data_IF_644020324525
#
_entry.id   IF_644020324525
#
_cell.length_a   1.000
_cell.length_b   1.000
_cell.length_c   1.000
_cell.angle_alpha   90.00
_cell.angle_beta   90.00
_cell.angle_gamma   90.00
#
_symmetry.space_group_name_H-M   'P 1'
#
loop_
_entity.id
_entity.type
_entity.pdbx_description
1 polymer ?
#
# COMPACT_ATOMS: atom_id res chain seq x y z
N UNK A 1 17.24 -16.89 4.20
CA UNK A 1 16.81 -16.47 2.48
C UNK A 1 15.88 -15.15 2.99
N UNK A 2 16.17 -14.41 2.30
CA UNK A 2 15.81 -12.30 2.45
C UNK A 2 14.67 -12.01 1.07
N UNK A 3 13.84 -12.13 1.53
CA UNK A 3 12.01 -12.08 0.69
C UNK A 3 11.38 -10.68 0.38
N UNK A 4 11.06 -10.14 -0.59
CA UNK A 4 10.19 -8.78 0.06
C UNK A 4 9.18 -9.34 -1.57
N UNK A 5 7.68 -8.98 -0.92
CA UNK A 5 6.48 -8.85 -1.97
C UNK A 5 6.22 -7.20 -1.69
N UNK A 6 6.08 -6.62 -2.39
CA UNK A 6 5.53 -5.27 -2.57
C UNK A 6 4.15 -5.13 -3.08
N UNK A 7 3.07 -3.89 -2.90
CA UNK A 7 2.19 -4.33 -3.48
C UNK A 7 1.57 -2.53 -3.71
N UNK A 8 1.42 -2.02 -5.11
CA UNK A 8 1.30 -0.88 -5.04
C UNK A 8 -0.78 -0.70 -4.70
N UNK A 9 -0.85 0.72 -4.44
CA UNK A 9 -1.96 1.18 -3.97
C UNK A 9 -2.93 1.37 -5.30
N UNK A 10 -4.40 1.45 -5.12
CA UNK A 10 -5.09 2.19 -6.36
C UNK A 10 -4.67 2.84 -7.28
N UNK A 11 -4.93 3.03 -8.39
CA UNK A 11 -4.29 3.56 -9.46
C UNK A 11 -2.66 3.44 -10.23
N UNK A 12 -2.36 2.74 -8.77
CA UNK A 12 -0.99 2.69 -8.94
C UNK A 12 -0.30 1.10 -9.63
N UNK A 13 0.72 0.82 -9.88
CA UNK A 13 2.10 0.06 -10.98
C UNK A 13 3.04 -0.72 -10.08
N UNK A 14 3.90 -1.45 -10.75
CA UNK A 14 4.88 -1.64 -10.37
C UNK A 14 5.96 -0.83 -10.35
N UNK A 15 6.02 -0.13 -11.39
CA UNK A 15 6.88 0.79 -11.60
C UNK A 15 7.59 1.96 -10.68
N UNK A 16 6.31 2.05 -9.71
CA UNK A 16 6.93 2.79 -8.56
C UNK A 16 8.14 1.88 -7.22
N UNK A 17 8.24 0.79 -7.59
CA UNK A 17 8.70 0.13 -7.04
C UNK A 17 10.59 -0.06 -7.48
N UNK A 18 10.56 0.80 -8.97
CA UNK A 18 11.82 0.33 -9.15
C UNK A 18 13.31 0.95 -8.55
N UNK A 19 13.44 1.68 -7.92
CA UNK A 19 14.69 2.16 -7.17
C UNK A 19 14.21 1.36 -5.28
N UNK A 20 13.79 0.83 -5.36
CA UNK A 20 13.17 -0.13 -3.83
C UNK A 20 13.46 -1.23 -4.18
N UNK A 21 13.23 -2.07 -6.04
CA UNK A 21 14.03 -3.06 -6.49
C UNK A 21 15.73 -2.65 -6.22
N UNK A 22 15.97 -1.93 -7.03
CA UNK A 22 17.78 -1.99 -7.19
C UNK A 22 18.02 -1.97 -5.69
N UNK A 23 17.11 -1.15 -4.89
CA UNK A 23 18.16 -0.61 -3.50
C UNK A 23 18.57 -2.29 -2.94
N UNK A 24 16.99 -3.00 -2.94
CA UNK A 24 16.59 -4.37 -1.96
C UNK A 24 17.31 -5.26 -2.46
N UNK A 25 17.67 -5.45 -3.93
CA UNK A 25 18.72 -6.66 -4.62
C UNK A 25 20.31 -6.53 -4.07
N UNK A 26 20.61 -4.92 -3.93
CA UNK A 26 22.48 -4.41 -4.03
C UNK A 26 22.13 -4.87 -2.60
N UNK A 27 21.26 -5.36 -1.53
CA UNK A 27 21.39 -5.66 -0.02
C UNK A 27 21.22 -7.08 -0.46
N UNK A 28 21.06 -7.66 -1.03
CA UNK A 28 20.81 -9.84 -1.48
C UNK A 28 19.18 -9.87 -0.36
N UNK A 29 18.39 -9.11 -1.14
CA UNK A 29 17.28 -9.31 -0.66
C UNK A 29 16.14 -9.96 -2.33
N UNK A 30 15.67 -10.74 -2.17
CA UNK A 30 14.77 -11.35 -3.45
C UNK A 30 13.85 -10.28 -3.82
N UNK A 31 13.54 -9.82 -4.78
CA UNK A 31 12.21 -9.26 -4.56
C UNK A 31 11.47 -9.24 -5.98
N UNK A 32 9.86 -9.40 -5.27
CA UNK A 32 8.44 -9.46 -5.89
C UNK A 32 7.73 -8.43 -5.98
N UNK A 33 7.09 -7.79 -7.18
CA UNK A 33 6.02 -6.68 -7.10
C UNK A 33 4.81 -7.35 -7.71
N UNK A 34 3.68 -7.27 -7.17
CA UNK A 34 2.44 -6.92 -7.29
C UNK A 34 1.70 -5.97 -8.11
N UNK A 35 1.28 -6.69 -9.36
CA UNK A 35 0.62 -5.35 -10.79
C UNK A 35 -0.86 -5.99 -10.84
N UNK A 36 -1.51 -5.23 -10.33
CA UNK A 36 -3.00 -5.36 -11.12
C UNK A 36 -3.36 -4.90 -12.45
N UNK A 37 -2.51 -4.30 -13.04
CA UNK A 37 -2.46 -4.05 -14.51
C UNK A 37 -3.42 -3.62 -15.02
N UNK A 38 -3.77 -2.16 -14.23
CA UNK A 38 -4.65 -0.88 -14.66
C UNK A 38 -4.61 -0.56 -16.49
N UNK A 39 -2.95 -0.70 -16.27
CA UNK A 39 -2.63 -0.14 -17.58
C UNK A 39 -1.79 -1.17 -18.89
N UNK A 40 -1.13 -0.92 -19.30
CA UNK A 40 -0.40 -1.57 -20.00
C UNK A 40 0.51 -3.28 -19.66
N UNK A 41 0.78 -2.90 -18.17
CA UNK A 41 1.33 -4.00 -17.60
C UNK A 41 0.70 -4.67 -17.39
N UNK A 42 1.17 -6.34 -17.46
CA UNK A 42 0.44 -7.34 -17.16
C UNK A 42 -0.12 -7.37 -15.63
N UNK A 43 -1.28 -8.12 -15.46
CA UNK A 43 -1.17 -8.49 -13.82
C UNK A 43 -0.34 -9.48 -13.32
N UNK A 44 0.19 -9.44 -12.37
CA UNK A 44 0.44 -10.40 -11.62
C UNK A 44 0.92 -10.35 -10.15
N UNK A 45 0.14 -11.48 -9.64
CA UNK A 45 0.11 -11.61 -8.23
C UNK A 45 1.45 -12.36 -7.85
N UNK A 46 2.03 -11.62 -6.11
CA UNK A 46 3.24 -12.17 -6.36
C UNK A 46 2.95 -13.23 -4.70
N UNK A 47 3.99 -14.34 -5.24
CA UNK A 47 4.10 -15.50 -4.18
C UNK A 47 5.15 -15.68 -3.37
N UNK A 48 5.22 -16.42 -2.24
CA UNK A 48 6.19 -17.38 -1.74
C UNK A 48 7.17 -18.23 -2.31
N UNK A 49 8.99 -17.56 -2.84
CA UNK A 49 9.66 -19.18 -3.59
C UNK A 49 9.23 -20.53 -2.84
N UNK A 50 9.19 -20.51 -1.76
CA UNK A 50 8.80 -21.51 -0.39
C UNK A 50 8.08 -21.41 0.21
N UNK A 51 7.00 -22.82 -0.16
CA UNK A 51 5.33 -22.52 0.88
C UNK A 51 5.61 -22.78 2.20
N UNK A 52 6.66 -23.78 2.70
CA UNK A 52 7.38 -24.42 4.53
C UNK A 52 6.70 -22.53 4.60
N UNK A 53 6.67 -23.32 6.34
CA UNK A 53 6.42 -22.16 7.45
C UNK A 53 8.37 -21.48 7.46
N UNK A 54 8.26 -20.38 7.51
CA UNK A 54 9.66 -19.21 7.46
C UNK A 54 9.78 -20.00 8.67
N UNK A 55 10.92 -20.43 8.62
CA UNK A 55 12.31 -20.73 9.22
C UNK A 55 12.87 -19.66 9.96
N UNK A 56 13.11 -19.49 11.15
CA UNK A 56 13.99 -18.05 12.10
C UNK A 56 15.32 -17.45 11.09
N UNK A 57 15.70 -18.01 10.42
CA UNK A 57 16.62 -17.62 9.69
C UNK A 57 16.32 -16.76 8.51
N UNK A 58 14.42 -17.24 7.86
CA UNK A 58 13.87 -16.81 6.74
C UNK A 58 12.92 -15.48 7.01
N UNK A 59 13.70 -14.86 6.45
CA UNK A 59 12.93 -13.46 6.43
C UNK A 59 11.65 -13.11 5.14
N UNK A 60 10.31 -12.61 5.65
CA UNK A 60 9.84 -12.67 4.23
C UNK A 60 8.40 -11.60 4.51
N UNK A 61 9.57 -10.46 3.64
CA UNK A 61 8.88 -9.09 4.32
C UNK A 61 7.77 -8.63 2.87
N UNK A 62 6.47 -8.38 3.55
CA UNK A 62 5.65 -7.31 2.87
C UNK A 62 6.06 -6.08 2.35
N UNK A 63 6.19 -5.20 1.96
CA UNK A 63 5.65 -3.98 1.83
C UNK A 63 4.28 -3.31 0.94
N UNK A 64 3.67 -2.58 1.77
CA UNK A 64 2.25 -2.29 0.60
C UNK A 64 2.02 -1.01 1.30
N UNK A 65 1.63 -0.41 -0.30
CA UNK A 65 1.10 1.27 0.02
C UNK A 65 -0.21 1.31 -0.55
N UNK A 66 -0.86 2.07 0.28
CA UNK A 66 -2.39 2.30 0.19
C UNK A 66 -3.32 1.19 0.57
N UNK A 67 -4.10 0.81 -0.58
CA UNK A 67 -5.02 -0.12 -0.82
C UNK A 67 -4.10 -1.84 -0.85
N UNK A 68 -2.56 -1.31 -1.23
CA UNK A 68 -2.06 -2.53 -1.59
C UNK A 68 -1.93 -4.02 -0.31
N UNK A 69 -2.22 -3.69 1.12
CA UNK A 69 -1.91 -4.57 1.55
C UNK A 69 -3.81 -5.33 1.59
N UNK A 70 -4.24 -4.79 1.25
CA UNK A 70 -5.43 -5.97 0.75
C UNK A 70 -5.92 -6.18 -0.65
N UNK A 71 -4.84 -5.58 -1.41
CA UNK A 71 -4.91 -6.17 -2.65
C UNK A 71 -3.89 -8.05 -3.28
N UNK A 72 -3.52 -7.83 -1.77
CA UNK A 72 -2.55 -9.41 -1.76
C UNK A 72 -3.24 -10.45 -1.18
N UNK A 73 -3.26 -11.73 -1.64
CA UNK A 73 -3.53 -12.84 -1.18
C UNK A 73 -3.18 -13.06 0.18
N UNK A 74 -4.47 -13.49 0.58
CA UNK A 74 -4.09 -13.84 2.51
C UNK A 74 -2.98 -14.90 2.56
N UNK A 75 -2.95 -15.65 1.84
CA UNK A 75 -1.28 -16.35 1.87
C UNK A 75 -0.32 -15.93 2.17
N UNK A 76 0.08 -14.80 1.39
CA UNK A 76 1.09 -13.95 1.48
C UNK A 76 1.22 -12.85 2.17
N UNK A 77 0.28 -12.16 3.10
CA UNK A 77 0.25 -11.69 4.28
C UNK A 77 0.01 -12.59 5.91
N UNK A 78 -0.30 -13.92 5.80
CA UNK A 78 -0.01 -15.36 6.84
C UNK A 78 0.89 -15.97 6.63
N UNK A 79 2.09 -15.75 5.92
CA UNK A 79 3.64 -16.26 5.63
C UNK A 79 4.96 -15.46 6.11
N UNK A 80 4.04 -13.87 6.32
CA UNK A 80 4.97 -12.75 6.43
C UNK A 80 5.71 -12.57 7.85
N UNK A 81 6.43 -12.44 7.64
CA UNK A 81 7.89 -12.69 9.22
C UNK A 81 7.59 -11.01 9.74
N UNK A 82 7.39 -9.27 8.41
CA UNK A 82 7.17 -8.60 8.68
C UNK A 82 6.35 -7.92 7.67
N UNK A 83 5.63 -7.29 8.19
CA UNK A 83 4.85 -6.02 7.08
C UNK A 83 4.93 -4.57 7.64
N UNK A 84 5.11 -3.75 6.42
CA UNK A 84 5.39 -2.35 6.30
C UNK A 84 4.17 -1.79 5.49
N UNK A 85 3.23 -1.19 6.52
CA UNK A 85 2.15 -0.20 6.19
C UNK A 85 2.54 1.17 5.43
N UNK A 86 3.02 1.40 4.26
CA UNK A 86 3.16 2.75 3.84
C UNK A 86 1.51 3.38 3.33
N UNK A 87 1.68 4.63 4.25
CA UNK A 87 0.22 5.47 3.80
C UNK A 87 -1.25 4.74 3.81
N UNK A 88 -1.12 3.58 4.63
CA UNK A 88 -2.36 2.36 4.36
C UNK A 88 -3.75 2.85 5.06
N UNK A 89 -4.59 1.46 5.58
CA UNK A 89 -5.18 1.87 6.50
C UNK A 89 -6.02 0.21 6.69
N UNK A 90 -7.00 0.27 8.22
CA UNK A 90 -8.05 -0.96 8.31
C UNK A 90 -9.06 -0.71 7.24
N UNK A 91 -9.85 0.13 7.86
CA UNK A 91 -10.89 0.97 6.93
C UNK A 91 -10.35 2.21 6.55
N UNK A 92 -11.12 2.54 5.01
CA UNK A 92 -10.84 3.00 4.27
C UNK A 92 -11.92 4.72 4.55
N UNK A 93 -13.28 4.11 4.91
CA UNK A 93 -14.55 4.73 5.23
C UNK A 93 -14.97 4.82 6.48
N UNK A 94 -14.07 5.96 7.23
CA UNK A 94 -14.65 6.08 8.87
C UNK A 94 -16.24 6.08 8.76
N UNK A 95 -16.37 4.94 9.93
CA UNK A 95 -17.74 5.20 10.40
C UNK A 95 -18.61 6.96 10.87
N UNK A 96 -19.99 6.59 10.56
CA UNK A 96 -20.47 7.60 11.06
C UNK A 96 -20.59 9.20 9.99
N UNK A 97 -20.74 10.16 10.53
CA UNK A 97 -21.08 11.37 9.75
C UNK A 97 -19.75 11.80 9.20
N UNK A 98 -18.69 11.13 9.72
CA UNK A 98 -17.28 11.58 9.04
C UNK A 98 -16.76 10.95 8.13
N UNK A 99 -17.49 9.82 7.82
CA UNK A 99 -17.70 8.88 6.58
C UNK A 99 -18.23 9.11 5.39
N UNK A 100 -19.35 10.02 5.38
CA UNK A 100 -20.29 9.99 4.86
C UNK A 100 -20.06 10.82 3.60
N UNK A 101 -19.75 11.78 3.70
CA UNK A 101 -18.75 13.02 2.82
C UNK A 101 -17.88 12.45 1.72
N UNK A 102 -16.86 11.60 2.33
CA UNK A 102 -15.81 10.90 1.82
C UNK A 102 -16.63 9.23 1.01
N UNK A 103 -17.44 8.53 1.24
CA UNK A 103 -17.98 7.76 0.61
C UNK A 103 -19.24 8.29 -0.56
N UNK A 104 -19.21 9.45 -0.17
CA UNK A 104 -20.03 9.98 -1.56
C UNK A 104 -19.64 10.46 -2.28
N UNK A 105 -17.72 11.46 -1.89
CA UNK A 105 -17.18 11.19 -2.99
C UNK A 105 -16.17 10.42 -4.19
N UNK A 106 -15.80 9.59 -3.08
CA UNK A 106 -15.51 8.15 -3.67
C UNK A 106 -16.60 7.28 -4.91
N UNK A 107 -17.80 7.68 -3.97
CA UNK A 107 -19.22 7.21 -5.24
C UNK A 107 -19.24 8.42 -6.70
N UNK A 108 -18.82 9.29 -6.67
CA UNK A 108 -18.46 9.78 -7.62
C UNK A 108 -17.66 9.94 -8.45
N UNK A 109 -16.45 9.65 -7.61
CA UNK A 109 -14.88 9.29 -8.50
C UNK A 109 -15.30 7.64 -9.85
N UNK A 110 -16.20 6.90 -8.91
CA UNK A 110 -16.65 5.63 -9.67
C UNK A 110 -17.56 5.92 -10.54
N UNK A 111 -18.28 6.75 -10.82
CA UNK A 111 -19.23 7.41 -12.21
C UNK A 111 -18.14 7.90 -13.00
N UNK A 112 -17.29 8.12 -12.96
CA UNK A 112 -16.33 8.89 -13.87
C UNK A 112 -15.22 8.03 -14.32
N UNK A 113 -14.97 6.63 -13.70
CA UNK A 113 -14.76 5.62 -14.86
C UNK A 113 -15.19 5.83 -15.96
N UNK A 114 -15.10 5.23 -17.40
CA UNK A 114 -15.11 5.21 -17.96
C UNK A 114 -15.95 6.23 -18.50
N UNK A 115 -15.89 7.53 -18.00
CA UNK A 115 -16.76 8.15 -18.91
C UNK A 115 -15.69 10.05 -19.17
N UNK A 116 -16.39 10.67 -20.02
CA UNK A 116 -15.46 11.82 -20.16
C UNK A 116 -14.48 12.24 -19.36
N UNK A 117 -15.55 12.36 -18.01
CA UNK A 117 -14.62 13.19 -16.92
C UNK A 117 -13.63 11.98 -16.40
N UNK A 118 -13.55 10.75 -16.88
CA UNK A 118 -12.39 9.73 -16.14
C UNK A 118 -10.83 10.43 -15.95
N UNK A 119 -10.15 11.17 -17.17
CA UNK A 119 -8.86 11.84 -16.95
C UNK A 119 -8.64 12.96 -16.02
N UNK A 120 -9.79 13.52 -16.22
CA UNK A 120 -9.77 14.71 -15.17
C UNK A 120 -9.77 14.29 -13.39
N UNK A 121 -10.26 13.44 -13.25
CA UNK A 121 -10.79 13.05 -12.17
C UNK A 121 -9.34 12.02 -11.53
N UNK A 122 -9.14 11.55 -12.63
CA UNK A 122 -7.53 10.50 -12.56
C UNK A 122 -6.48 11.55 -11.81
N UNK A 123 -6.28 12.59 -12.90
CA UNK A 123 -5.58 13.87 -12.81
C UNK A 123 -5.58 14.04 -11.31
N UNK A 124 -6.77 14.72 -10.94
CA UNK A 124 -7.61 15.76 -9.36
C UNK A 124 -6.49 14.35 -8.39
N UNK A 125 -6.73 13.18 -8.57
CA UNK A 125 -6.31 12.43 -7.61
C UNK A 125 -5.13 11.88 -7.67
N UNK A 126 -4.57 11.97 -8.40
CA UNK A 126 -2.94 12.04 -8.80
C UNK A 126 -2.22 13.17 -7.81
N UNK A 127 -2.75 14.24 -8.80
CA UNK A 127 -2.26 15.89 -7.42
C UNK A 127 -1.89 15.55 -5.85
N UNK A 128 -3.39 14.77 -5.43
CA UNK A 128 -3.71 14.91 -4.35
C UNK A 128 -3.00 14.14 -3.34
N UNK A 129 -2.70 12.84 -4.19
CA UNK A 129 -1.98 12.02 -3.26
C UNK A 129 -0.63 12.45 -3.53
N UNK A 130 -0.01 13.46 -4.44
CA UNK A 130 0.94 14.00 -4.48
C UNK A 130 1.76 14.97 -3.92
N UNK A 131 0.20 15.61 -3.41
CA UNK A 131 0.37 16.33 -2.37
C UNK A 131 1.15 16.84 -1.03
N UNK A 132 1.78 17.64 -0.25
CA UNK A 132 2.27 18.82 -0.60
C UNK A 132 2.92 18.54 -2.04
N UNK A 133 3.48 18.15 -2.18
CA UNK A 133 4.50 17.76 -3.38
C UNK A 133 4.40 17.97 -4.83
N UNK A 134 4.74 18.38 -5.93
CA UNK A 134 4.14 18.42 -7.16
C UNK A 134 3.44 17.35 -8.04
N UNK A 135 2.59 16.94 -8.77
CA UNK A 135 2.48 15.95 -9.36
C UNK A 135 3.46 15.25 -10.26
N UNK A 136 4.16 16.06 -10.79
CA UNK A 136 5.19 15.61 -11.84
C UNK A 136 6.49 14.65 -10.93
N UNK A 137 6.40 14.75 -9.46
CA UNK A 137 7.53 14.16 -9.24
C UNK A 137 7.05 12.52 -8.55
N UNK A 138 5.79 12.19 -8.87
CA UNK A 138 5.40 11.04 -8.96
C UNK A 138 5.39 10.33 -9.94
N UNK A 139 6.26 8.69 -10.16
CA UNK A 139 6.52 7.73 -10.98
C UNK A 139 5.26 8.07 -12.33
N UNK A 140 5.87 7.45 -13.46
CA UNK A 140 4.29 7.47 -14.32
C UNK A 140 3.95 6.24 -14.18
N UNK A 141 2.53 6.08 -14.39
CA UNK A 141 1.87 5.08 -14.06
C UNK A 141 0.87 4.73 -15.04
N UNK A 142 -0.29 4.20 -14.79
CA UNK A 142 -1.43 3.94 -16.01
C UNK A 142 -1.96 5.00 -16.04
N UNK A 143 -2.17 5.78 -15.17
CA UNK A 143 -3.00 6.70 -15.75
C UNK A 143 -2.17 8.00 -16.64
N UNK A 144 -1.06 7.89 -17.05
CA UNK A 144 -0.12 8.95 -18.14
C UNK A 144 -0.11 7.96 -19.07
N UNK A 145 -0.03 6.55 -19.18
CA UNK A 145 0.53 6.00 -20.14
C UNK A 145 -0.93 5.39 -20.43
N UNK A 146 -2.23 5.45 -19.95
CA UNK A 146 -3.46 4.87 -20.22
C UNK A 146 -3.95 3.64 -19.70
N UNK A 147 -5.06 3.53 -19.58
CA UNK A 147 -5.67 2.42 -18.86
C UNK A 147 -6.24 1.02 -20.32
N UNK A 148 -6.34 0.08 -20.14
CA UNK A 148 -6.72 -0.66 -20.55
C UNK A 148 -8.17 -0.57 -20.43
N UNK A 149 -8.73 -1.72 -21.40
CA UNK A 149 -10.05 -1.84 -20.95
C UNK A 149 -10.37 -2.74 -19.30
N UNK A 150 -9.63 -4.00 -19.32
CA UNK A 150 -9.36 -4.83 -18.33
C UNK A 150 -9.23 -3.99 -17.23
N UNK A 151 -8.15 -3.18 -17.54
CA UNK A 151 -7.75 -2.69 -16.42
C UNK A 151 -8.75 -1.31 -15.75
N UNK A 152 -9.49 -0.66 -16.55
CA UNK A 152 -10.47 0.61 -16.01
C UNK A 152 -11.35 -0.43 -15.44
N UNK A 153 -11.46 -2.05 -15.47
CA UNK A 153 -12.70 -2.84 -15.15
C UNK A 153 -11.81 -2.68 -13.37
N UNK A 154 -10.91 -3.20 -13.65
CA UNK A 154 -10.04 -3.77 -12.37
C UNK A 154 -9.80 -2.22 -11.54
N UNK A 155 -9.63 -1.58 -11.90
CA UNK A 155 -9.64 -0.26 -11.12
C UNK A 155 -10.99 0.28 -10.07
N UNK A 156 -11.68 -0.08 -11.33
CA UNK A 156 -13.53 0.11 -10.54
C UNK A 156 -13.92 -0.86 -9.69
N UNK A 157 -13.38 -2.30 -9.91
CA UNK A 157 -13.67 -2.68 -8.40
C UNK A 157 -12.57 -2.58 -7.17
N UNK A 158 -11.28 -2.01 -7.62
CA UNK A 158 -10.55 -2.52 -6.25
C UNK A 158 -11.15 -1.08 -5.92
N UNK A 159 -11.57 0.34 -6.69
CA UNK A 159 -12.28 0.94 -5.40
C UNK A 159 -13.54 0.58 -5.17
N UNK A 160 -14.18 -0.29 -5.49
CA UNK A 160 -15.18 -0.83 -4.70
C UNK A 160 -14.73 -1.61 -3.14
N UNK A 161 -13.84 -2.51 -3.46
CA UNK A 161 -13.08 -3.21 -2.55
C UNK A 161 -12.59 -1.99 -1.48
N UNK A 162 -12.04 -0.74 -2.27
CA UNK A 162 -11.40 0.07 -0.83
C UNK A 162 -12.43 0.75 -0.15
N UNK A 163 -13.58 0.99 -1.06
CA UNK A 163 -15.32 1.43 -0.15
C UNK A 163 -15.68 0.71 0.60
N UNK A 164 -15.42 -0.53 0.62
CA UNK A 164 -15.89 -1.53 1.26
C UNK A 164 -15.34 -2.44 2.15
N UNK A 165 -13.72 -1.95 2.16
CA UNK A 165 -12.95 -2.32 3.40
C UNK A 165 -13.52 -1.93 4.90
N UNK A 166 -13.17 -2.69 5.84
CA UNK A 166 -13.86 -2.70 7.13
C UNK A 166 -12.97 -3.39 8.39
N UNK A 167 -11.80 -3.67 7.95
CA UNK A 167 -11.01 -4.14 8.69
C UNK A 167 -9.52 -4.35 8.30
N UNK A 168 -8.40 -5.03 8.97
CA UNK A 168 -7.31 -5.38 8.49
C UNK A 168 -7.41 -6.44 8.02
N UNK A 169 -6.38 -6.56 6.65
CA UNK A 169 -6.49 -7.98 5.80
C UNK A 169 -6.48 -9.21 6.72
N UNK A 170 -7.38 -9.76 6.34
CA UNK A 170 -7.66 -11.16 7.18
C UNK A 170 -5.74 -11.79 7.26
N UNK A 171 -5.03 -11.97 6.34
CA UNK A 171 -4.35 -13.06 6.33
C UNK A 171 -2.83 -12.39 7.27
N UNK A 172 -3.00 -11.05 7.87
CA UNK A 172 -2.33 -10.16 8.60
C UNK A 172 -2.55 -11.02 10.34
N UNK A 173 -1.02 -11.45 10.44
CA UNK A 173 -0.95 -12.92 11.47
C UNK A 173 -0.57 -11.77 12.53
N UNK A 174 -1.35 -12.37 13.82
CA UNK A 174 -0.68 -11.83 14.91
C UNK A 174 0.88 -11.76 15.56
N UNK A 175 1.52 -12.62 15.20
CA UNK A 175 2.79 -12.87 15.06
C UNK A 175 4.25 -11.62 14.42
N UNK A 176 3.60 -11.30 12.87
CA UNK A 176 4.00 -10.74 12.46
C UNK A 176 4.63 -9.34 12.89
N UNK A 177 6.00 -8.83 12.67
CA UNK A 177 6.51 -7.49 13.21
C UNK A 177 5.89 -6.53 12.06
N UNK A 178 5.22 -5.63 12.61
CA UNK A 178 4.57 -4.41 11.82
C UNK A 178 5.55 -3.53 11.72
N UNK A 179 5.60 -2.45 11.04
CA UNK A 179 5.83 -0.76 10.57
C UNK A 179 4.58 -0.32 10.16
N UNK A 180 4.37 0.37 10.61
CA UNK A 180 3.14 1.56 10.42
C UNK A 180 4.18 3.08 9.72
N UNK A 181 4.04 3.11 8.27
CA UNK A 181 4.63 5.25 8.10
C UNK A 181 3.34 5.63 7.46
N UNK A 182 2.99 6.58 8.38
CA UNK A 182 2.32 7.53 8.13
C UNK A 182 2.34 8.50 7.67
N UNK A 183 2.10 9.45 6.48
CA UNK A 183 2.18 10.72 5.97
C UNK A 183 1.53 11.81 7.25
N UNK A 184 2.68 13.05 7.22
CA UNK A 184 1.48 14.31 7.84
C UNK A 184 0.49 14.51 7.21
N UNK A 185 0.44 15.12 6.27
CA UNK A 185 -0.30 15.78 5.21
C UNK A 185 -1.02 14.72 4.24
N UNK A 186 -0.99 13.72 4.42
CA UNK A 186 -2.10 12.90 4.15
C UNK A 186 -3.46 13.11 3.19
N UNK A 187 -3.61 13.52 2.12
CA UNK A 187 -5.11 13.96 1.60
C UNK A 187 -6.09 13.08 1.22
N UNK A 188 -5.64 11.86 1.09
CA UNK A 188 -5.75 10.92 0.97
C UNK A 188 -6.94 10.19 1.86
N UNK A 189 -6.07 9.20 2.85
CA UNK A 189 -6.27 8.56 3.46
C UNK A 189 -6.52 9.46 4.74
N UNK A 190 -7.97 9.71 5.30
CA UNK A 190 -8.05 10.92 6.64
C UNK A 190 -7.66 10.23 7.68
N UNK A 191 -7.40 11.45 8.69
CA UNK A 191 -7.16 11.14 10.10
C UNK A 191 -7.87 10.04 11.14
N UNK A 192 -8.42 10.30 10.86
CA UNK A 192 -10.09 8.75 11.11
C UNK A 192 -9.70 7.84 10.65
N UNK A 193 -9.17 7.42 9.33
CA UNK A 193 -9.06 6.20 9.11
C UNK A 193 -7.50 5.56 9.88
N UNK A 194 -6.76 6.80 9.58
CA UNK A 194 -5.14 6.46 10.15
C UNK A 194 -5.63 6.02 11.46
N UNK A 195 -6.15 6.57 12.29
CA UNK A 195 -6.52 6.12 13.93
C UNK A 195 -7.08 4.81 14.25
N UNK A 196 -8.49 4.38 12.87
CA UNK A 196 -8.67 3.25 13.15
C UNK A 196 -7.30 2.41 12.86
N UNK A 197 -6.61 2.66 12.08
CA UNK A 197 -5.30 1.55 11.58
C UNK A 197 -4.72 1.69 12.83
N UNK A 198 -4.19 2.16 13.77
CA UNK A 198 -3.49 2.56 14.68
C UNK A 198 -3.91 1.41 15.53
N UNK A 199 -5.56 1.74 16.10
CA UNK A 199 -6.04 0.87 16.97
C UNK A 199 -6.53 -0.66 16.18
N UNK A 200 -6.73 -1.12 15.19
CA UNK A 200 -7.02 -2.25 14.75
C UNK A 200 -5.23 -3.01 14.87
N UNK A 201 -4.70 -2.42 14.11
CA UNK A 201 -2.88 -3.02 14.54
C UNK A 201 -2.90 -3.39 15.71
N UNK A 202 -2.83 -2.70 16.43
CA UNK A 202 -2.65 -2.50 18.36
C UNK A 202 -3.31 -3.80 19.06
N UNK A 203 -4.80 -3.77 18.38
CA UNK A 203 -5.58 -5.06 18.86
C UNK A 203 -5.11 -6.47 18.18
N UNK A 204 -4.84 -6.55 17.18
CA UNK A 204 -4.36 -7.73 16.28
C UNK A 204 -2.99 -8.13 16.72
N UNK A 205 -2.39 -7.49 17.35
CA UNK A 205 -0.48 -7.50 17.22
C UNK A 205 -0.14 -8.69 18.44
N UNK A 206 0.23 -9.14 18.43
CA UNK A 206 1.00 -10.25 20.11
C UNK A 206 1.75 -9.20 20.55
N UNK A 207 2.94 -7.92 19.80
CA UNK A 207 3.83 -7.35 20.00
C UNK A 207 3.18 -5.81 19.22
N UNK A 208 4.01 -4.69 19.83
CA UNK A 208 2.98 -3.80 19.57
C UNK A 208 3.82 -3.37 18.05
N UNK A 209 2.86 -2.70 17.26
CA UNK A 209 3.28 -2.39 16.01
C UNK A 209 4.59 -0.70 16.04
N UNK A 210 5.52 -0.63 15.45
CA UNK A 210 6.40 0.54 15.69
C UNK A 210 5.38 1.42 14.37
N UNK A 211 5.63 2.59 14.94
CA UNK A 211 5.19 3.97 13.95
C UNK A 211 5.99 4.82 13.34
N UNK A 212 5.95 5.11 12.33
CA UNK A 212 6.57 6.46 11.74
C UNK A 212 5.92 7.62 10.94
N UNK A 213 5.78 8.53 11.79
CA UNK A 213 5.92 9.37 11.24
C UNK A 213 6.15 10.74 10.43
N UNK A 214 5.90 10.96 9.30
CA UNK A 214 6.89 11.80 8.36
C UNK A 214 6.47 13.21 7.92
N UNK A 215 6.84 14.01 8.50
CA UNK A 215 6.72 15.29 8.21
C UNK A 215 6.68 15.73 7.11
N UNK A 216 5.89 16.73 6.79
CA UNK A 216 5.91 17.35 5.57
C UNK A 216 5.28 16.90 4.20
N UNK A 217 5.51 15.47 4.53
CA UNK A 217 5.03 14.37 3.52
C UNK A 217 3.78 14.14 3.27
N UNK A 218 3.23 13.70 2.16
CA UNK A 218 1.71 13.25 1.49
C UNK A 218 1.61 11.75 1.21
N UNK A 219 0.32 11.39 0.82
CA UNK A 219 0.23 10.28 0.30
C UNK A 219 1.09 9.33 -0.02
N UNK A 220 1.47 9.84 -0.84
CA UNK A 220 2.66 9.31 -2.01
C UNK A 220 3.69 8.70 -1.47
N UNK A 221 4.25 9.28 0.10
CA UNK A 221 5.45 9.20 1.02
C UNK A 221 6.52 9.58 -0.23
N UNK A 222 7.00 10.73 -0.79
CA UNK A 222 7.67 11.17 -1.60
C UNK A 222 8.81 11.66 -0.73
N UNK A 223 9.38 10.90 0.30
CA UNK A 223 10.39 10.85 1.43
C UNK A 223 11.67 10.29 0.91
N UNK A 224 12.68 11.33 0.31
CA UNK A 224 14.41 10.22 -0.18
C UNK A 224 14.81 9.33 0.52
N UNK A 225 14.73 9.24 1.60
CA UNK A 225 15.63 8.25 3.03
C UNK A 225 15.00 7.23 2.93
N UNK A 226 13.28 7.58 2.60
CA UNK A 226 12.42 6.15 3.21
C UNK A 226 12.84 4.67 3.00
N UNK A 227 13.17 4.00 2.08
CA UNK A 227 13.77 2.92 1.22
C UNK A 227 14.74 2.61 2.56
N UNK A 228 15.79 3.43 2.62
CA UNK A 228 17.00 3.02 3.06
C UNK A 228 16.75 2.62 4.70
N UNK A 229 15.77 3.76 5.39
CA UNK A 229 15.04 3.71 6.81
C UNK A 229 14.86 2.49 7.09
N UNK A 230 13.53 2.06 5.72
CA UNK A 230 12.92 1.12 6.37
C UNK A 230 14.11 -0.11 5.98
N UNK A 231 14.79 -0.59 4.67
CA UNK A 231 15.60 -1.31 4.67
C UNK A 231 16.39 -1.84 5.98
N UNK A 232 17.33 -0.96 6.79
CA UNK A 232 17.78 -0.82 8.01
C UNK A 232 16.91 -1.41 9.00
N UNK A 233 15.75 -0.94 9.37
CA UNK A 233 14.54 -1.30 9.96
C UNK A 233 14.68 -3.20 10.25
N UNK A 234 14.48 -3.67 8.90
CA UNK A 234 14.23 -4.67 8.63
C UNK A 234 15.71 -5.60 8.83
N UNK A 235 16.95 -5.09 8.75
CA UNK A 235 17.93 -5.63 9.48
C UNK A 235 18.21 -5.78 10.59
N UNK A 236 17.34 -4.53 11.44
CA UNK A 236 17.40 -5.42 12.94
C UNK A 236 17.05 -6.26 13.04
N UNK A 237 17.30 -7.44 13.77
CA UNK A 237 17.03 -8.81 14.38
C UNK A 237 15.40 -7.82 15.35
N UNK A 238 14.65 -9.10 15.43
CA UNK A 238 13.54 -8.32 16.50
C UNK A 238 13.44 -8.38 17.80
N UNK A 239 13.98 -7.98 18.51
CA UNK A 239 13.97 -7.35 19.85
C UNK A 239 13.26 -9.09 20.44
N UNK A 240 14.43 -9.21 21.20
CA UNK A 240 14.23 -10.36 22.24
C UNK A 240 13.01 -9.89 23.26
N UNK A 241 11.94 -10.14 23.29
CA UNK A 241 11.21 -9.86 23.90
C UNK A 241 10.46 -10.97 24.55
#
# INVERSE_FOLDING_TARGET
MKQVIAMHGWSGDSHSWVSWIRHFNHHHWSWQSGERGYGKRQEHMPFWQDDQEPTERQRRVVIAHSLGPHLLPDAVLAHATDVVLLASFSRFVPQGAKGRALKTGLKGMRRCLGSDAEAEMLTNFLRRAAAPSPADGLPRGPIHEGLSPEGRQRLTDDLDQLIASAELPPGLQASSRVLVVEAEQDAIVVPAARQELRDAVQTRLQHPAEHWFMPGSGHALLVPDLLIRIQRWLDQPPEER
#
